data_IF_196013995102
#
_entry.id   IF_196013995102
#
_cell.length_a   1.000
_cell.length_b   1.000
_cell.length_c   1.000
_cell.angle_alpha   90.00
_cell.angle_beta   90.00
_cell.angle_gamma   90.00
#
_symmetry.space_group_name_H-M   'P 1'
#
loop_
_entity.id
_entity.type
_entity.pdbx_description
1 polymer ?
#
# COMPACT_ATOMS: atom_id res chain seq x y z
N UNK A 1 8.84 -5.77 1.02
CA UNK A 1 7.79 -5.66 0.27
C UNK A 1 6.76 -4.95 1.26
N UNK A 2 5.90 -3.65 0.38
CA UNK A 2 5.00 -2.83 1.29
C UNK A 2 3.80 -3.71 0.58
N UNK A 3 2.75 -4.24 1.65
CA UNK A 3 1.58 -4.75 1.11
C UNK A 3 0.63 -4.07 1.20
N UNK A 4 0.94 -2.42 1.76
CA UNK A 4 -0.40 -1.67 2.04
C UNK A 4 -0.64 -1.13 0.94
N UNK A 5 -1.73 -0.25 0.70
CA UNK A 5 -2.22 0.50 -0.05
C UNK A 5 -0.84 1.69 -0.37
N UNK A 6 -0.89 2.56 -1.44
CA UNK A 6 -0.17 3.21 -2.06
C UNK A 6 -0.19 4.49 -0.97
N UNK A 7 -1.26 5.04 -0.83
CA UNK A 7 -1.24 6.03 0.16
C UNK A 7 -0.20 6.22 1.85
N UNK A 8 -0.45 4.50 1.52
CA UNK A 8 0.25 4.50 3.14
C UNK A 8 1.62 4.15 3.06
N UNK A 9 2.41 3.78 2.16
CA UNK A 9 3.56 4.22 1.36
C UNK A 9 4.44 4.86 1.33
N UNK A 10 3.31 5.95 0.74
CA UNK A 10 3.59 7.52 0.70
C UNK A 10 4.38 8.24 1.68
N UNK A 11 4.34 7.74 3.01
CA UNK A 11 4.22 8.57 4.53
C UNK A 11 5.33 7.93 5.05
N UNK A 12 5.30 6.58 4.85
CA UNK A 12 6.39 5.93 5.42
C UNK A 12 6.39 4.48 5.07
N UNK A 13 7.53 4.33 4.88
CA UNK A 13 8.15 2.67 4.18
C UNK A 13 9.41 2.39 4.87
N UNK A 14 10.33 1.07 4.33
CA UNK A 14 10.87 0.26 4.81
C UNK A 14 12.18 0.50 3.63
N UNK A 15 13.46 0.54 4.15
CA UNK A 15 15.02 0.75 2.83
C UNK A 15 15.57 -0.39 3.26
N UNK A 16 15.99 -1.27 2.12
CA UNK A 16 17.03 -2.04 2.43
C UNK A 16 18.37 -1.98 3.43
N UNK A 17 18.94 -2.27 4.16
CA UNK A 17 20.04 -1.80 5.51
C UNK A 17 21.25 -1.79 4.15
N UNK A 18 21.33 -2.53 3.99
CA UNK A 18 22.90 -2.06 2.69
C UNK A 18 23.11 -1.15 1.74
N UNK A 19 21.73 -1.01 0.88
CA UNK A 19 22.08 -0.32 -0.59
C UNK A 19 21.24 0.97 -0.22
N UNK A 20 20.33 1.09 0.98
CA UNK A 20 19.23 2.35 1.45
C UNK A 20 18.31 2.33 0.40
N UNK A 21 18.43 1.17 -0.70
CA UNK A 21 17.03 1.86 -1.58
C UNK A 21 15.60 1.13 -0.82
N UNK A 22 14.58 2.05 -1.19
CA UNK A 22 13.11 1.71 -0.60
C UNK A 22 13.09 0.61 -1.16
N UNK A 23 12.20 -0.08 -0.16
CA UNK A 23 11.65 -1.54 -0.52
C UNK A 23 10.46 -1.27 -1.61
N UNK A 24 10.06 -2.22 -2.58
CA UNK A 24 9.23 -2.33 -3.57
C UNK A 24 7.53 -2.14 -2.93
N UNK A 25 7.60 -0.83 -3.14
CA UNK A 25 6.24 -0.36 -2.74
C UNK A 25 5.28 -0.15 -4.26
N UNK A 26 4.11 -1.49 -4.02
CA UNK A 26 3.38 -1.24 -5.39
C UNK A 26 2.74 -0.31 -5.27
N UNK A 27 2.15 0.63 -6.27
CA UNK A 27 1.17 1.44 -6.77
C UNK A 27 -0.24 0.71 -5.92
N UNK A 28 -0.58 0.24 -5.91
CA UNK A 28 -2.20 -0.16 -5.18
C UNK A 28 -3.22 0.48 -4.71
N UNK A 29 -4.35 0.94 -4.87
CA UNK A 29 -5.14 1.60 -4.28
C UNK A 29 -5.89 0.94 -3.15
N UNK A 30 -6.18 -0.36 -3.25
CA UNK A 30 -7.07 -1.41 -2.65
C UNK A 30 -6.22 -2.47 -2.62
N UNK A 31 -6.24 -3.37 -1.66
CA UNK A 31 -6.07 -4.39 -0.82
C UNK A 31 -6.36 -6.00 -1.98
N UNK A 32 -7.61 -5.08 -2.59
CA UNK A 32 -8.37 -6.06 -3.71
C UNK A 32 -7.43 -6.23 -4.87
N UNK A 33 -6.83 -5.46 -5.11
CA UNK A 33 -5.98 -5.19 -6.28
C UNK A 33 -4.56 -6.32 -6.34
N UNK A 34 -4.35 -6.58 -4.70
CA UNK A 34 -2.82 -7.54 -4.68
C UNK A 34 -2.41 -8.43 -5.50
N UNK A 35 -3.25 -9.18 -5.51
CA UNK A 35 -3.46 -10.48 -6.43
C UNK A 35 -3.64 -10.41 -8.16
N UNK A 36 -4.06 -9.29 -8.48
CA UNK A 36 -3.45 -9.23 -9.76
C UNK A 36 -1.96 -8.57 -9.75
N UNK A 37 -1.38 -7.46 -9.39
CA UNK A 37 -0.41 -7.15 -8.69
C UNK A 37 0.66 -8.33 -8.86
N UNK A 38 0.48 -9.17 -7.72
CA UNK A 38 1.50 -10.65 -7.95
C UNK A 38 1.37 -11.03 -9.28
N UNK A 39 0.48 -11.29 -10.08
CA UNK A 39 0.36 -11.97 -11.02
C UNK A 39 0.56 -11.41 -12.67
N UNK A 40 1.06 -10.10 -12.48
CA UNK A 40 1.58 -9.17 -13.56
C UNK A 40 2.76 -8.96 -13.21
N UNK A 41 3.14 -8.80 -11.92
CA UNK A 41 5.17 -7.95 -11.76
C UNK A 41 5.49 -9.11 -11.17
N UNK A 42 4.86 -9.86 -10.41
CA UNK A 42 6.20 -11.17 -9.31
C UNK A 42 5.77 -12.43 -10.54
N UNK A 43 5.09 -12.66 -11.27
CA UNK A 43 5.16 -13.64 -11.73
C UNK A 43 4.92 -14.17 -13.39
N UNK A 44 5.80 -13.23 -13.65
CA UNK A 44 6.25 -12.79 -15.39
C UNK A 44 7.55 -12.64 -14.89
N UNK A 45 8.01 -13.58 -16.01
CA UNK A 45 9.58 -13.95 -16.37
C UNK A 45 10.56 -15.00 -15.16
N UNK A 46 10.42 -15.73 -15.17
CA UNK A 46 11.77 -16.20 -14.41
C UNK A 46 12.63 -16.02 -15.90
N UNK A 47 13.87 -14.87 -15.24
CA UNK A 47 15.24 -14.61 -15.65
C UNK A 47 15.32 -16.13 -15.94
N UNK A 48 15.92 -16.48 -16.71
CA UNK A 48 16.12 -17.99 -18.14
C UNK A 48 17.42 -18.42 -16.63
N UNK A 49 17.36 -17.96 -15.70
CA UNK A 49 18.69 -18.34 -14.16
C UNK A 49 17.67 -19.27 -13.23
N UNK A 50 17.22 -20.65 -13.38
CA UNK A 50 16.99 -21.57 -12.49
C UNK A 50 17.14 -21.67 -11.21
N UNK A 51 18.56 -21.17 -11.23
CA UNK A 51 19.62 -20.99 -10.30
C UNK A 51 19.30 -19.93 -8.79
N UNK A 52 18.36 -19.03 -9.53
CA UNK A 52 17.97 -17.61 -8.83
C UNK A 52 16.81 -17.89 -7.32
N UNK A 53 17.56 -18.16 -6.30
CA UNK A 53 16.51 -18.36 -5.58
C UNK A 53 16.05 -16.84 -4.53
N UNK A 54 14.51 -16.56 -4.49
CA UNK A 54 13.64 -15.68 -4.60
C UNK A 54 13.96 -15.65 -3.15
N UNK A 55 13.81 -14.72 -2.45
CA UNK A 55 13.68 -14.23 -0.45
C UNK A 55 12.81 -12.88 -0.98
N UNK A 56 11.27 -12.64 -0.63
CA UNK A 56 10.35 -12.47 0.15
C UNK A 56 10.26 -11.69 1.04
N UNK A 57 10.83 -10.89 1.35
CA UNK A 57 10.28 -10.36 2.86
C UNK A 57 8.90 -8.84 2.81
N UNK A 58 7.85 -9.43 3.33
CA UNK A 58 7.03 -8.77 3.45
C UNK A 58 6.13 -7.91 4.15
N UNK A 59 5.66 -6.67 4.68
CA UNK A 59 5.48 -6.11 5.66
C UNK A 59 3.82 -5.55 5.36
N UNK A 60 3.35 -4.72 6.68
CA UNK A 60 1.57 -4.14 6.46
C UNK A 60 1.98 -3.61 7.52
N UNK A 61 0.95 -2.40 8.15
CA UNK A 61 0.34 -1.87 9.05
C UNK A 61 0.69 -2.33 10.12
N UNK A 62 -0.01 -3.96 10.82
CA UNK A 62 -0.61 -5.07 11.62
C UNK A 62 0.05 -6.28 11.30
N UNK A 63 0.33 -6.71 10.04
CA UNK A 63 0.48 -8.31 9.53
C UNK A 63 -0.67 -8.73 9.33
N UNK A 64 -2.00 -8.00 9.30
CA UNK A 64 -3.06 -9.51 8.41
C UNK A 64 -3.17 -8.93 7.15
N UNK A 65 -2.98 -8.31 6.72
CA UNK A 65 -3.02 -7.85 5.13
C UNK A 65 -1.47 -8.83 4.21
N UNK A 66 -0.58 -8.66 5.44
CA UNK A 66 0.73 -9.95 4.99
C UNK A 66 0.42 -11.26 4.91
N UNK A 67 -0.38 -11.83 5.97
CA UNK A 67 -0.81 -13.11 6.12
C UNK A 67 -1.32 -13.44 4.78
N UNK A 68 -2.51 -12.91 4.42
CA UNK A 68 -3.04 -13.17 2.91
C UNK A 68 -2.21 -12.63 1.91
N UNK A 69 -1.65 -11.75 1.79
CA UNK A 69 -0.41 -11.30 0.76
C UNK A 69 0.20 -12.14 0.43
N UNK A 70 1.05 -12.44 1.43
CA UNK A 70 2.01 -13.64 1.11
C UNK A 70 1.98 -14.99 1.11
N UNK A 71 0.33 -15.25 1.74
CA UNK A 71 -0.40 -16.81 1.05
C UNK A 71 -0.46 -16.73 -0.33
N UNK A 72 -0.92 -15.67 -0.72
CA UNK A 72 -1.03 -15.69 -2.04
C UNK A 72 0.06 -15.58 -3.21
N UNK A 73 0.95 -14.52 -2.48
CA UNK A 73 2.54 -14.80 -3.21
C UNK A 73 2.55 -16.49 -3.45
N UNK A 74 3.08 -17.12 -2.40
CA UNK A 74 3.84 -18.16 -2.32
C UNK A 74 2.94 -19.23 -3.01
N UNK A 75 1.42 -19.04 -3.35
CA UNK A 75 0.34 -19.98 -3.84
C UNK A 75 0.70 -19.94 -5.45
N UNK A 76 0.82 -18.45 -5.95
CA UNK A 76 1.09 -18.60 -7.43
C UNK A 76 2.48 -18.03 -7.76
N UNK A 77 3.44 -18.23 -7.28
CA UNK A 77 4.89 -17.97 -7.85
C UNK A 77 5.25 -19.31 -8.21
N UNK A 78 4.07 -20.49 -7.77
CA UNK A 78 4.90 -22.01 -8.85
C UNK A 78 5.77 -22.37 -7.90
N UNK A 79 5.89 -23.64 -7.53
CA UNK A 79 6.35 -24.34 -6.41
C UNK A 79 8.14 -24.30 -6.78
N UNK A 80 8.57 -23.51 -6.48
CA UNK A 80 10.28 -23.48 -6.72
C UNK A 80 10.68 -24.21 -5.20
N UNK A 81 10.80 -24.55 -4.95
CA UNK A 81 11.19 -25.42 -3.51
C UNK A 81 12.17 -24.21 -2.37
N UNK A 82 12.73 -24.04 -3.10
CA UNK A 82 14.30 -22.22 -2.75
C UNK A 82 13.42 -20.77 -2.95
N UNK A 83 11.98 -20.89 -3.21
CA UNK A 83 11.78 -19.62 -3.27
C UNK A 83 10.89 -19.38 -1.76
N UNK A 84 11.52 -18.05 -0.76
CA UNK A 84 10.55 -17.98 0.60
C UNK A 84 10.40 -16.73 0.65
N UNK A 85 9.04 -16.90 1.29
CA UNK A 85 8.26 -15.70 1.75
C UNK A 85 7.83 -15.20 2.97
N UNK A 86 8.43 -14.63 3.36
CA UNK A 86 8.68 -14.03 5.01
C UNK A 86 7.65 -12.61 5.09
N UNK A 87 7.25 -12.81 6.30
CA UNK A 87 6.08 -11.62 7.25
C UNK A 87 6.79 -11.14 8.07
N UNK A 88 7.03 -9.99 8.04
CA UNK A 88 7.27 -9.06 9.39
C UNK A 88 5.91 -9.46 10.59
N UNK A 89 6.44 -10.06 11.38
CA UNK A 89 5.37 -10.37 12.74
C UNK A 89 4.71 -9.24 13.51
N UNK A 90 3.68 -8.84 13.06
CA UNK A 90 2.99 -7.65 14.33
C UNK A 90 3.10 -6.81 13.13
N UNK A 91 3.74 -6.47 12.02
CA UNK A 91 3.77 -5.32 10.93
C UNK A 91 4.84 -3.86 11.43
N UNK A 92 4.70 -2.99 10.84
CA UNK A 92 5.26 -1.79 11.30
C UNK A 92 4.95 -1.54 12.39
N UNK A 93 4.00 -1.69 13.46
CA UNK A 93 3.59 -1.40 14.82
C UNK A 93 4.14 -2.10 15.31
N UNK A 94 4.73 -3.62 15.40
CA UNK A 94 5.25 -4.00 16.17
C UNK A 94 6.83 -3.82 16.19
N UNK A 95 7.37 -3.40 15.07
CA UNK A 95 9.19 -3.06 14.57
C UNK A 95 9.10 -1.66 15.26
N UNK A 96 8.37 -0.72 15.54
CA UNK A 96 8.06 0.67 16.15
C UNK A 96 8.19 0.59 17.35
N UNK A 97 7.70 -0.06 18.05
CA UNK A 97 7.41 -0.50 19.18
C UNK A 97 8.76 -1.09 19.86
N UNK A 98 9.49 -2.41 19.46
CA UNK A 98 10.38 -2.86 19.43
C UNK A 98 11.59 -1.66 19.57
N UNK A 99 11.69 -0.85 18.39
CA UNK A 99 12.66 0.32 17.83
C UNK A 99 12.81 0.81 19.22
N UNK A 100 11.35 1.63 19.56
CA UNK A 100 11.69 2.54 20.36
C UNK A 100 12.07 1.82 21.76
N UNK A 101 11.79 1.00 21.98
CA UNK A 101 12.19 -0.22 23.13
C UNK A 101 13.83 -0.31 23.26
N UNK A 102 14.54 -0.59 22.01
CA UNK A 102 15.86 -0.67 21.79
C UNK A 102 16.18 0.61 21.75
N UNK A 103 15.81 1.84 21.49
CA UNK A 103 16.48 3.71 21.81
C UNK A 103 16.42 3.77 23.02
N UNK A 104 14.91 3.42 23.68
CA UNK A 104 15.03 3.49 25.39
C UNK A 104 16.01 3.08 26.32
N UNK A 105 16.38 1.66 25.85
CA UNK A 105 17.83 0.61 26.44
C UNK A 105 18.97 1.41 25.95
N UNK A 106 19.17 2.36 25.16
CA UNK A 106 20.44 2.73 24.61
C UNK A 106 21.43 1.67 23.41
N UNK A 107 20.53 0.85 23.49
CA UNK A 107 21.01 -0.44 22.35
C UNK A 107 21.24 -0.02 21.06
N UNK A 108 20.40 1.02 20.69
CA UNK A 108 19.92 1.66 19.42
C UNK A 108 19.70 3.19 18.95
N UNK A 109 19.71 3.84 18.27
CA UNK A 109 19.93 5.41 17.47
C UNK A 109 18.36 5.36 17.18
N UNK A 110 17.79 6.49 16.68
CA UNK A 110 16.84 6.78 16.23
C UNK A 110 16.96 6.17 14.42
N UNK A 111 18.16 6.95 13.84
CA UNK A 111 19.06 6.70 12.49
C UNK A 111 19.10 5.45 12.44
N UNK A 112 19.05 4.43 13.12
CA UNK A 112 19.77 2.95 12.86
C UNK A 112 17.99 2.04 12.34
N UNK A 113 16.90 3.22 12.83
CA UNK A 113 16.16 2.10 12.15
C UNK A 113 15.85 2.02 10.50
N UNK A 114 15.38 1.13 10.14
CA UNK A 114 15.25 0.85 9.12
C UNK A 114 13.74 1.58 8.11
N UNK A 115 12.65 1.41 9.10
CA UNK A 115 11.55 2.42 8.79
C UNK A 115 11.54 3.27 8.94
N UNK A 116 11.54 4.57 7.51
CA UNK A 116 11.92 5.59 7.16
C UNK A 116 9.81 6.48 7.31
N UNK A 117 10.48 7.84 8.06
CA UNK A 117 8.78 8.31 7.86
C UNK A 117 7.80 8.03 9.02
N UNK A 118 6.36 7.83 8.84
CA UNK A 118 5.31 7.37 9.37
C UNK A 118 4.47 6.12 8.79
N UNK A 119 4.12 5.57 9.90
CA UNK A 119 3.16 4.00 9.58
C UNK A 119 1.33 5.14 9.77
N UNK A 120 1.07 4.87 8.90
CA UNK A 120 -0.37 4.86 8.30
C UNK A 120 -1.25 4.22 9.74
N UNK A 121 -2.27 4.99 10.24
CA UNK A 121 -2.96 3.71 11.34
C UNK A 121 -4.47 4.44 10.75
N UNK A 122 -5.47 3.46 11.22
CA UNK A 122 -6.62 3.38 10.83
C UNK A 122 -7.70 4.39 11.68
N UNK A 123 -7.08 5.63 12.22
CA UNK A 123 -8.08 6.28 13.37
C UNK A 123 -7.56 7.40 13.60
N UNK A 124 -8.02 8.35 14.18
CA UNK A 124 -7.56 9.39 14.62
C UNK A 124 -6.25 10.34 14.73
N UNK A 125 -5.46 9.05 14.91
CA UNK A 125 -4.27 9.55 14.77
C UNK A 125 -3.72 9.87 12.96
N UNK A 126 -4.12 9.11 12.55
CA UNK A 126 -3.25 9.11 11.15
C UNK A 126 -2.58 8.53 10.74
N UNK A 127 -1.25 8.80 11.38
CA UNK A 127 0.02 7.91 11.52
C UNK A 127 0.68 8.32 12.49
N UNK A 128 1.65 6.85 12.61
CA UNK A 128 2.97 7.01 14.30
C UNK A 128 4.08 6.78 13.67
N UNK A 129 4.93 7.28 14.21
CA UNK A 129 6.26 6.96 13.85
C UNK A 129 6.82 6.64 15.41
N UNK A 130 8.29 6.64 15.57
CA UNK A 130 9.24 6.65 16.62
C UNK A 130 8.83 7.62 17.46
N UNK A 131 8.53 7.39 18.56
CA UNK A 131 8.87 7.83 19.90
C UNK A 131 10.06 8.87 20.00
N UNK A 132 10.93 8.12 20.28
CA UNK A 132 12.33 8.88 20.20
C UNK A 132 12.88 9.28 18.62
N UNK A 133 12.63 10.58 17.71
CA UNK A 133 13.67 11.16 17.39
C UNK A 133 13.35 10.75 15.66
N UNK A 134 13.80 10.89 14.87
CA UNK A 134 13.47 11.65 13.49
C UNK A 134 12.19 10.63 12.45
N UNK A 135 11.00 10.95 12.96
CA UNK A 135 10.07 10.39 12.36
C UNK A 135 9.76 12.00 11.00
N UNK A 136 11.02 12.24 10.75
CA UNK A 136 10.86 13.45 9.66
C UNK A 136 9.63 12.77 8.41
N UNK A 137 8.98 13.96 8.01
CA UNK A 137 8.30 13.50 6.28
C UNK A 137 9.18 12.66 5.28
N UNK A 138 9.09 11.96 5.02
CA UNK A 138 9.27 11.34 3.60
C UNK A 138 8.69 11.85 2.58
N UNK A 139 7.94 12.37 3.02
CA UNK A 139 6.59 13.12 1.69
C UNK A 139 6.69 14.01 1.58
N UNK A 140 6.16 15.45 1.07
CA UNK A 140 6.03 16.62 0.92
C UNK A 140 4.40 16.74 0.30
N UNK A 141 3.88 17.57 0.74
CA UNK A 141 2.94 18.30 0.65
C UNK A 141 2.39 18.56 -0.84
N UNK A 142 1.27 17.83 -1.43
CA UNK A 142 0.90 17.80 -2.98
C UNK A 142 0.65 19.09 -3.37
N UNK A 143 0.36 20.39 -2.76
CA UNK A 143 0.30 21.50 -2.90
C UNK A 143 1.28 22.28 -2.90
N UNK A 144 2.07 22.60 -1.75
CA UNK A 144 2.94 23.66 -1.52
C UNK A 144 4.34 22.86 -1.59
N UNK A 145 4.67 21.59 -1.57
CA UNK A 145 5.95 20.80 -1.90
C UNK A 145 6.39 20.59 -0.79
N UNK A 146 5.97 21.42 0.57
CA UNK A 146 6.96 21.29 1.96
C UNK A 146 6.95 20.04 2.81
N UNK A 147 7.60 19.64 3.44
CA UNK A 147 7.64 18.16 3.95
C UNK A 147 6.64 18.16 5.11
N UNK A 148 5.72 16.95 4.53
CA UNK A 148 4.40 16.88 5.62
C UNK A 148 4.33 15.40 5.27
N UNK A 149 3.39 14.73 6.61
CA UNK A 149 3.00 13.31 6.33
C UNK A 149 1.48 13.51 6.74
N UNK A 150 0.89 14.29 6.85
CA UNK A 150 -0.39 14.87 7.40
C UNK A 150 -1.05 14.13 5.85
N UNK A 151 -2.06 12.87 6.59
CA UNK A 151 -2.68 12.90 4.85
C UNK A 151 -4.47 13.54 4.95
N UNK A 152 -5.03 14.04 4.20
CA UNK A 152 -6.32 14.50 3.42
C UNK A 152 -6.78 13.86 2.61
N UNK A 153 -8.19 14.14 2.53
CA UNK A 153 -8.97 13.57 0.72
C UNK A 153 -8.82 15.11 0.26
N UNK A 154 -8.83 14.78 -1.66
CA UNK A 154 -9.64 15.46 -2.45
C UNK A 154 -10.45 15.97 -2.29
N UNK A 155 -10.84 17.02 -1.78
CA UNK A 155 -12.35 17.84 -1.41
C UNK A 155 -13.36 17.86 -3.27
N UNK A 156 -12.38 17.38 -4.28
CA UNK A 156 -13.63 17.09 -5.10
C UNK A 156 -14.73 16.29 -4.65
N UNK A 157 -16.16 16.81 -5.26
CA UNK A 157 -16.91 16.00 -5.60
C UNK A 157 -17.30 15.06 -5.98
N UNK A 158 -16.50 13.76 -4.98
CA UNK A 158 -16.91 12.40 -5.28
C UNK A 158 -15.56 11.92 -5.98
N UNK A 159 -14.16 13.04 -5.56
CA UNK A 159 -12.79 12.46 -5.30
C UNK A 159 -12.65 11.59 -4.31
N UNK A 160 -11.91 10.53 -3.94
CA UNK A 160 -12.02 9.99 -2.90
C UNK A 160 -10.24 9.54 -2.55
N UNK A 161 -9.54 10.45 -2.68
CA UNK A 161 -8.12 10.11 -2.92
C UNK A 161 -7.17 10.61 -2.10
N UNK A 162 -6.64 9.91 -1.57
CA UNK A 162 -6.05 10.19 -0.43
C UNK A 162 -4.59 11.12 -0.86
N UNK A 163 -4.33 12.56 -0.18
CA UNK A 163 -3.24 13.11 -0.82
C UNK A 163 -2.44 13.14 0.59
N UNK A 164 -1.23 13.50 0.62
CA UNK A 164 -0.08 14.15 1.37
C UNK A 164 -0.37 15.70 1.57
N UNK A 165 -1.06 16.59 2.74
CA UNK A 165 -1.77 17.61 2.31
C UNK A 165 -1.10 18.32 3.96
N UNK A 166 -0.01 19.65 3.96
CA UNK A 166 0.37 19.93 5.40
C UNK A 166 -0.94 20.90 5.88
N UNK A 167 -0.80 21.34 6.97
CA UNK A 167 -2.20 22.00 7.90
C UNK A 167 -2.30 23.26 6.54
N UNK A 168 -1.66 23.24 6.54
CA UNK A 168 -2.11 25.11 6.05
C UNK A 168 -3.02 24.73 4.38
N UNK A 169 -3.03 23.90 3.64
CA UNK A 169 -2.98 23.68 2.58
C UNK A 169 -4.10 22.75 2.70
N UNK A 170 -5.13 22.16 3.38
CA UNK A 170 -5.72 21.51 3.88
C UNK A 170 -7.11 22.50 3.91
N UNK A 171 -6.90 23.42 4.68
CA UNK A 171 -7.93 25.19 5.15
C UNK A 171 -8.38 25.24 3.22
N UNK A 172 -7.28 25.34 2.60
CA UNK A 172 -7.48 25.90 0.53
C UNK A 172 -8.15 25.17 0.14
N UNK A 173 -8.78 23.48 0.53
CA UNK A 173 -9.80 22.64 -0.09
C UNK A 173 -8.72 21.80 -1.35
N UNK A 174 -8.05 21.01 -1.04
CA UNK A 174 -7.44 20.35 -1.71
C UNK A 174 -7.93 19.75 -3.01
N UNK A 175 -7.21 19.79 -3.41
CA UNK A 175 -7.82 19.07 -4.95
C UNK A 175 -6.20 18.18 -5.48
N UNK A 176 -6.66 17.43 -6.45
CA UNK A 176 -5.30 15.92 -6.19
C UNK A 176 -4.99 16.53 -7.75
N UNK A 177 -5.66 17.31 -8.50
CA UNK A 177 -5.19 17.45 -10.04
C UNK A 177 -6.22 18.54 -10.98
N UNK A 178 -5.82 19.37 -11.96
CA UNK A 178 -6.43 20.21 -12.62
C UNK A 178 -8.13 19.71 -12.99
N UNK A 179 -7.85 17.92 -12.72
CA UNK A 179 -9.07 17.77 -13.08
C UNK A 179 -10.28 17.98 -12.23
N UNK A 180 -9.91 17.71 -11.11
CA UNK A 180 -10.89 17.95 -10.07
C UNK A 180 -11.10 19.12 -10.32
N UNK A 181 -10.63 20.09 -10.22
CA UNK A 181 -10.57 21.77 -9.99
C UNK A 181 -11.79 21.97 -10.91
N UNK A 182 -11.34 21.59 -12.66
CA UNK A 182 -12.10 21.90 -13.26
C UNK A 182 -13.74 21.17 -13.13
N UNK A 183 -13.35 19.55 -12.58
CA UNK A 183 -14.94 19.59 -12.47
C UNK A 183 -15.56 19.88 -11.50
N UNK A 184 -14.87 20.38 -10.32
CA UNK A 184 -15.84 21.39 -9.39
C UNK A 184 -16.37 22.94 -9.49
N UNK A 185 -15.45 23.01 -10.81
CA UNK A 185 -15.77 24.90 -11.27
C UNK A 185 -17.25 24.72 -12.27
N UNK A 186 -17.14 23.36 -12.96
CA UNK A 186 -18.56 22.93 -13.83
C UNK A 186 -19.56 22.84 -13.03
N UNK A 187 -19.56 21.74 -11.83
CA UNK A 187 -20.32 21.55 -11.13
C UNK A 187 -20.98 22.97 -10.27
N UNK A 188 -20.43 23.97 -9.27
CA UNK A 188 -20.13 25.06 -9.09
C UNK A 188 -21.57 26.15 -10.28
N UNK A 189 -21.16 25.71 -11.81
CA UNK A 189 -21.45 27.07 -12.76
C UNK A 189 -23.25 25.98 -13.17
N UNK A 190 -23.07 24.84 -12.91
CA UNK A 190 -24.31 24.03 -13.10
C UNK A 190 -25.37 23.71 -11.94
N UNK A 191 -26.63 24.93 -12.34
CA UNK A 191 -27.91 24.28 -11.67
C UNK A 191 -28.47 23.45 -12.06
N UNK A 192 -27.70 21.91 -12.41
CA UNK A 192 -28.54 21.08 -13.23
C UNK A 192 -28.72 19.93 -12.12
N UNK A 193 -30.49 19.38 -12.49
CA UNK A 193 -30.93 18.67 -11.39
C UNK A 193 -30.86 17.00 -11.16
N UNK A 194 -29.34 16.84 -12.40
CA UNK A 194 -28.91 15.26 -12.50
C UNK A 194 -27.57 15.61 -13.77
N UNK A 195 -26.45 15.44 -12.23
CA UNK A 195 -25.01 15.50 -12.70
C UNK A 195 -24.74 14.60 -13.47
N UNK A 196 -23.64 14.01 -14.45
CA UNK A 196 -23.08 12.66 -15.03
C UNK A 196 -22.61 12.17 -14.18
N UNK A 197 -22.23 10.58 -14.43
CA UNK A 197 -21.11 9.78 -13.45
C UNK A 197 -19.87 10.63 -13.27
N UNK A 198 -19.16 10.94 -12.18
CA UNK A 198 -18.07 11.53 -12.31
C UNK A 198 -17.33 10.58 -13.05
N UNK A 199 -16.13 11.40 -13.77
CA UNK A 199 -15.15 10.45 -14.51
C UNK A 199 -13.73 10.34 -13.37
N UNK A 200 -13.10 9.38 -13.53
CA UNK A 200 -11.98 8.71 -12.63
C UNK A 200 -11.06 10.24 -13.01
N UNK A 201 -10.29 10.94 -12.28
CA UNK A 201 -9.25 12.16 -12.09
C UNK A 201 -8.12 11.67 -13.02
N UNK A 202 -7.50 12.58 -13.65
CA UNK A 202 -6.13 11.86 -14.51
C UNK A 202 -5.14 11.75 -13.36
N UNK A 203 -4.86 12.45 -12.24
CA UNK A 203 -3.69 11.91 -11.22
C UNK A 203 -3.83 10.04 -10.91
N UNK A 204 -5.61 9.62 -10.86
CA UNK A 204 -5.53 8.38 -11.04
C UNK A 204 -5.76 7.13 -12.25
N UNK A 205 -5.96 8.19 -13.08
CA UNK A 205 -5.23 7.42 -14.49
C UNK A 205 -4.17 6.83 -14.66
N UNK A 206 -3.11 8.07 -14.49
CA UNK A 206 -1.62 7.85 -14.36
C UNK A 206 -1.09 6.91 -13.43
N UNK A 207 -1.73 7.07 -12.46
CA UNK A 207 -1.11 5.88 -11.18
C UNK A 207 -2.17 4.58 -11.44
N UNK A 208 -2.73 4.25 -12.38
CA UNK A 208 -3.25 3.36 -12.90
C UNK A 208 -2.49 2.63 -14.03
N UNK A 209 -2.32 3.75 -14.71
CA UNK A 209 -1.23 3.31 -16.28
C UNK A 209 0.14 2.93 -15.90
N UNK A 210 0.46 3.92 -14.77
CA UNK A 210 1.87 3.37 -13.69
C UNK A 210 2.17 2.03 -13.22
N UNK A 211 1.03 1.41 -13.14
CA UNK A 211 0.62 -0.16 -12.23
C UNK A 211 0.36 -1.19 -13.16
N UNK A 212 -0.17 -0.71 -14.22
CA UNK A 212 -0.94 -1.61 -14.88
C UNK A 212 -0.12 -1.54 -16.70
N UNK A 213 0.38 -0.27 -16.83
CA UNK A 213 0.66 0.26 -18.09
C UNK A 213 -0.53 0.52 -19.20
N UNK A 214 -0.75 0.37 -20.69
CA UNK A 214 -1.44 0.89 -21.61
C UNK A 214 -2.87 0.15 -21.37
N UNK A 215 -2.76 -0.93 -20.98
CA UNK A 215 -4.18 -2.01 -21.22
C UNK A 215 -4.30 -2.27 -19.23
N UNK A 216 -5.00 -1.68 -18.54
CA UNK A 216 -5.66 -1.70 -17.39
C UNK A 216 -6.40 -3.41 -17.30
N UNK A 217 -5.94 -3.94 -16.14
CA UNK A 217 -6.48 -5.15 -16.46
C UNK A 217 -8.08 -4.86 -15.97
N UNK A 218 -9.29 -5.73 -16.44
CA UNK A 218 -10.32 -5.21 -16.31
C UNK A 218 -10.54 -5.82 -14.66
N UNK A 219 -11.11 -4.97 -13.74
CA UNK A 219 -11.23 -5.57 -12.33
C UNK A 219 -12.76 -6.69 -12.21
N UNK A 220 -12.35 -7.22 -11.68
CA UNK A 220 -13.01 -9.23 -11.67
C UNK A 220 -13.95 -8.42 -11.04
N UNK A 221 -15.60 -8.39 -11.43
CA UNK A 221 -16.83 -8.50 -11.26
C UNK A 221 -16.59 -9.05 -9.91
N UNK A 222 -17.62 -7.96 -9.23
CA UNK A 222 -18.01 -8.41 -7.39
C UNK A 222 -18.52 -9.93 -7.93
N UNK A 223 -18.54 -10.60 -8.11
CA UNK A 223 -19.96 -11.86 -7.88
C UNK A 223 -20.50 -11.87 -6.76
N UNK A 224 -21.30 -11.13 -6.86
CA UNK A 224 -22.52 -11.14 -5.99
C UNK A 224 -22.67 -12.56 -5.31
N UNK A 225 -22.61 -12.96 -4.27
CA UNK A 225 -22.90 -14.30 -3.47
C UNK A 225 -24.07 -14.68 -3.69
N UNK A 226 -23.77 -16.01 -4.87
CA UNK A 226 -24.49 -16.53 -5.51
C UNK A 226 -24.43 -17.75 -3.95
N UNK A 227 -25.18 -17.89 -3.50
CA UNK A 227 -25.95 -18.73 -2.59
C UNK A 227 -25.48 -20.16 -3.00
N UNK A 228 -24.75 -20.85 -3.30
CA UNK A 228 -24.34 -22.14 -3.72
C UNK A 228 -24.66 -23.42 -3.37
N UNK A 229 -25.98 -23.85 -2.96
CA UNK A 229 -26.39 -25.11 -2.80
C UNK A 229 -25.59 -25.85 -2.44
N UNK A 230 -25.88 -26.42 -1.49
CA UNK A 230 -24.51 -27.95 -0.40
C UNK A 230 -25.06 -28.76 -1.46
N UNK A 231 -23.74 -29.06 -2.78
CA UNK A 231 -23.41 -30.31 -3.49
C UNK A 231 -22.33 -29.85 -4.48
N UNK A 232 -21.22 -30.05 -3.83
CA UNK A 232 -19.92 -30.39 -4.56
C UNK A 232 -18.60 -30.14 -3.55
N UNK A 233 -18.55 -31.44 -2.42
CA UNK A 233 -17.31 -31.40 -1.76
C UNK A 233 -16.52 -31.63 -2.43
N UNK A 234 -15.86 -30.89 -3.02
CA UNK A 234 -14.38 -30.95 -3.37
C UNK A 234 -13.08 -31.71 -2.65
N UNK A 235 -12.95 -32.93 -2.50
CA UNK A 235 -11.33 -33.09 -1.52
C UNK A 235 -10.63 -31.91 -1.12
N UNK A 236 -10.10 -31.83 -0.06
CA UNK A 236 -9.91 -31.02 0.91
C UNK A 236 -8.77 -31.80 1.28
N UNK A 237 -7.15 -31.25 -0.14
CA UNK A 237 -5.68 -31.98 0.34
C UNK A 237 -5.30 -31.12 1.92
N UNK A 238 -5.61 -31.86 2.88
CA UNK A 238 -4.62 -31.62 4.07
C UNK A 238 -3.58 -31.67 3.62
N UNK A 239 -2.92 -29.74 3.62
CA UNK A 239 -1.68 -29.48 3.43
C UNK A 239 -1.55 -29.04 4.30
N UNK A 240 -0.07 -29.45 5.35
CA UNK A 240 0.24 -28.57 6.79
C UNK A 240 1.66 -28.01 5.99
N UNK A 241 0.52 -26.27 6.30
CA UNK A 241 1.12 -25.54 5.94
C UNK A 241 2.52 -24.53 6.93
N UNK A 242 3.48 -24.66 6.47
CA UNK A 242 4.63 -23.94 7.67
C UNK A 242 4.74 -22.63 6.95
N UNK A 243 3.88 -21.26 7.47
CA UNK A 243 4.60 -20.11 7.32
C UNK A 243 5.71 -19.98 8.15
N UNK A 244 6.65 -19.50 7.89
CA UNK A 244 7.68 -19.01 8.96
C UNK A 244 7.93 -17.60 8.95
N UNK A 245 7.06 -17.22 10.11
CA UNK A 245 7.37 -16.18 10.54
C UNK A 245 8.74 -15.80 11.67
N UNK A 246 9.31 -14.75 11.35
CA UNK A 246 10.36 -14.05 11.54
C UNK A 246 10.10 -13.32 13.05
N UNK A 247 10.85 -13.96 14.06
CA UNK A 247 10.76 -12.86 15.61
C UNK A 247 11.33 -11.92 14.98
#
# INVERSE_FOLDING_TARGET
>A
MDVRNHYESRIGYFIHPKTGEPAVRPGIRRFSQWPQYVKRHMTAKADGNENNQRHFMTYCTGGIRCEKGARFLQENMGKRDSDTVCTLKGGIAAYLAWMDEEIRLGKKKPEDSLFRGKNYVFDARGAMGLTYGAGHPVSKCHICAEPSDRLSKCQSQGCHLVLVVCEHCEHTGPRCCQSCRAFDDLYASEKQEILPPRPICDCEKEREEQLWGPRPPKEPKQHALKTRSASNRAKVNDMNIQVKIIE
#
